data_IF_206370962722
#
_entry.id   IF_206370962722
#
_cell.length_a   1.000
_cell.length_b   1.000
_cell.length_c   1.000
_cell.angle_alpha   90.00
_cell.angle_beta   90.00
_cell.angle_gamma   90.00
#
_symmetry.space_group_name_H-M   'P 1'
#
loop_
_entity.id
_entity.type
_entity.pdbx_description
1 polymer ?
#
# COMPACT_ATOMS: atom_id res chain seq x y z
N UNK A 1 16.05 -30.43 21.53
CA UNK A 1 14.86 -30.15 20.75
C UNK A 1 14.70 -30.56 19.19
N UNK A 2 14.55 -31.14 18.27
CA UNK A 2 14.90 -31.10 17.05
C UNK A 2 14.09 -29.95 16.05
N UNK A 3 14.34 -28.93 16.06
CA UNK A 3 14.18 -27.87 15.39
C UNK A 3 13.70 -28.10 14.20
N UNK A 4 14.53 -28.89 13.19
CA UNK A 4 14.02 -28.60 11.82
C UNK A 4 12.44 -29.71 11.63
N UNK A 5 12.79 -31.15 12.42
CA UNK A 5 11.30 -31.66 12.64
C UNK A 5 10.32 -31.48 13.01
N UNK A 6 10.74 -30.55 13.75
CA UNK A 6 9.02 -29.22 14.40
C UNK A 6 8.54 -27.99 13.42
N UNK A 7 9.74 -27.46 12.80
CA UNK A 7 9.56 -26.73 11.66
C UNK A 7 8.83 -27.30 10.33
N UNK A 8 9.13 -28.49 10.03
CA UNK A 8 8.71 -29.32 8.57
C UNK A 8 6.89 -29.78 9.39
N UNK A 9 6.88 -30.20 10.40
CA UNK A 9 5.74 -30.51 11.15
C UNK A 9 4.65 -29.08 10.43
N UNK A 10 5.08 -28.48 11.10
CA UNK A 10 4.62 -27.34 11.32
C UNK A 10 3.69 -26.50 9.90
N UNK A 11 4.99 -26.60 9.18
CA UNK A 11 4.68 -26.20 7.56
C UNK A 11 3.80 -27.27 6.76
N UNK A 12 3.99 -28.82 7.16
CA UNK A 12 3.03 -29.13 6.67
C UNK A 12 1.84 -29.15 6.86
N UNK A 13 1.41 -29.03 8.59
CA UNK A 13 -0.37 -28.51 9.00
C UNK A 13 -0.31 -27.26 8.36
N UNK A 14 0.12 -25.94 8.34
CA UNK A 14 0.18 -24.82 7.45
C UNK A 14 -0.44 -25.14 6.47
N UNK A 15 0.42 -26.10 5.85
CA UNK A 15 -0.04 -26.38 3.84
C UNK A 15 -1.25 -27.10 3.57
N UNK A 16 -1.91 -28.00 4.77
CA UNK A 16 -2.75 -29.09 4.76
C UNK A 16 -3.86 -28.31 5.10
N UNK A 17 -3.94 -26.82 6.04
CA UNK A 17 -4.65 -25.78 6.22
C UNK A 17 -5.38 -25.04 5.10
N UNK A 18 -4.33 -24.63 4.50
CA UNK A 18 -4.10 -23.85 3.49
C UNK A 18 -4.99 -24.17 2.49
N UNK A 19 -5.20 -25.32 2.18
CA UNK A 19 -5.21 -26.76 0.96
C UNK A 19 -7.01 -26.59 1.32
N UNK A 20 -7.54 -26.59 2.22
CA UNK A 20 -8.70 -26.59 2.67
C UNK A 20 -10.18 -27.18 1.47
N UNK A 21 -10.51 -27.82 1.87
CA UNK A 21 -11.37 -28.15 0.32
C UNK A 21 -12.50 -27.00 -0.25
N UNK A 22 -13.07 -26.87 -1.30
CA UNK A 22 -13.71 -25.85 -1.65
C UNK A 22 -15.60 -26.57 -1.50
N UNK A 23 -16.02 -25.52 -0.97
CA UNK A 23 -17.21 -26.09 -0.98
C UNK A 23 -18.10 -26.55 -1.81
N UNK A 24 -19.00 -28.08 -1.41
CA UNK A 24 -19.73 -28.42 -2.44
C UNK A 24 -20.87 -27.56 -3.51
N UNK A 25 -21.49 -27.07 -2.57
CA UNK A 25 -22.42 -25.88 -2.96
C UNK A 25 -22.56 -24.25 -2.17
N UNK A 26 -23.69 -23.86 -2.49
CA UNK A 26 -23.50 -22.71 -1.95
C UNK A 26 -24.04 -22.90 -0.38
N UNK A 27 -25.15 -23.89 -0.17
CA UNK A 27 -26.15 -23.85 0.94
C UNK A 27 -24.39 -24.53 1.96
N UNK A 28 -23.79 -25.51 1.45
CA UNK A 28 -22.61 -26.16 2.33
C UNK A 28 -21.72 -24.93 2.78
N UNK A 29 -21.29 -23.49 1.36
CA UNK A 29 -20.64 -22.59 2.35
C UNK A 29 -21.37 -21.34 3.34
N UNK A 30 -22.70 -21.20 2.66
CA UNK A 30 -23.67 -20.40 4.01
C UNK A 30 -23.40 -21.13 5.29
N UNK A 31 -23.61 -22.57 5.28
CA UNK A 31 -23.95 -23.38 6.93
C UNK A 31 -22.14 -22.90 7.42
N UNK A 32 -21.25 -22.79 7.44
CA UNK A 32 -19.95 -22.82 7.79
C UNK A 32 -19.97 -21.20 7.83
N UNK A 33 -20.53 -20.54 7.97
CA UNK A 33 -19.86 -18.54 7.88
C UNK A 33 -20.52 -18.15 8.98
N UNK A 34 -21.13 -18.64 9.60
CA UNK A 34 -21.43 -17.91 11.19
C UNK A 34 -20.71 -18.30 12.11
N UNK A 35 -20.05 -20.08 12.15
CA UNK A 35 -18.66 -20.24 12.94
C UNK A 35 -17.90 -19.72 12.17
N UNK A 36 -17.16 -19.20 10.63
CA UNK A 36 -16.18 -18.90 10.68
C UNK A 36 -15.92 -17.16 10.82
N UNK A 37 -17.25 -16.61 10.98
CA UNK A 37 -17.55 -15.02 11.56
C UNK A 37 -17.35 -15.20 13.07
N UNK A 38 -17.39 -16.13 13.74
CA UNK A 38 -17.01 -15.87 15.78
C UNK A 38 -15.44 -16.64 15.51
N UNK A 39 -15.62 -17.17 14.43
CA UNK A 39 -13.57 -17.48 14.55
C UNK A 39 -12.88 -16.46 14.62
N UNK A 40 -12.99 -15.89 13.44
CA UNK A 40 -12.40 -14.41 12.77
C UNK A 40 -12.25 -13.80 14.04
N UNK A 41 -13.66 -13.23 14.45
CA UNK A 41 -13.61 -12.33 15.56
C UNK A 41 -13.29 -12.66 17.01
N UNK A 42 -12.80 -14.05 17.00
CA UNK A 42 -12.12 -14.50 18.54
C UNK A 42 -10.32 -14.38 17.74
N UNK A 43 -10.36 -14.68 16.94
CA UNK A 43 -9.00 -14.86 16.34
C UNK A 43 -8.46 -13.25 16.43
N UNK A 44 -9.14 -12.19 16.09
CA UNK A 44 -8.94 -10.53 16.26
C UNK A 44 -9.15 -9.85 17.78
N UNK A 45 -9.03 -10.77 18.46
CA UNK A 45 -9.81 -10.51 19.81
C UNK A 45 -10.80 -9.68 19.94
N UNK A 46 -11.83 -9.73 18.86
CA UNK A 46 -13.03 -8.94 19.11
C UNK A 46 -14.23 -9.77 19.44
N UNK A 47 -14.32 -10.65 19.67
CA UNK A 47 -15.23 -11.40 20.07
C UNK A 47 -15.07 -11.29 22.34
N UNK A 48 -16.40 -10.77 22.37
CA UNK A 48 -17.18 -10.15 22.07
C UNK A 48 -16.45 -8.51 21.78
N UNK A 49 -16.85 -7.84 20.73
CA UNK A 49 -16.84 -6.51 20.10
C UNK A 49 -16.37 -5.87 21.54
N UNK A 50 -15.49 -4.83 21.46
CA UNK A 50 -15.38 -3.80 22.21
C UNK A 50 -16.82 -2.72 22.04
N UNK A 51 -17.02 -2.19 23.05
CA UNK A 51 -17.99 -0.92 22.56
C UNK A 51 -17.64 0.57 22.08
N UNK A 52 -18.92 0.35 20.97
CA UNK A 52 -18.89 1.37 20.38
C UNK A 52 -18.76 3.06 20.71
N UNK A 53 -17.74 3.33 21.80
CA UNK A 53 -18.20 4.53 22.54
C UNK A 53 -18.20 5.98 21.62
N UNK A 54 -17.89 7.28 22.30
CA UNK A 54 -17.93 8.11 21.31
C UNK A 54 -16.80 8.44 20.83
N UNK A 55 -16.49 8.57 19.80
CA UNK A 55 -15.32 8.83 18.80
C UNK A 55 -14.73 10.13 19.16
N UNK A 56 -15.13 10.82 20.10
CA UNK A 56 -14.80 12.10 20.37
C UNK A 56 -13.04 13.08 19.14
N UNK A 57 -13.99 12.68 17.86
CA UNK A 57 -13.23 12.89 16.71
C UNK A 57 -13.04 14.38 16.30
N UNK A 58 -12.12 14.85 15.95
CA UNK A 58 -11.60 16.16 15.66
C UNK A 58 -10.58 16.68 14.52
N UNK A 59 -10.83 17.45 13.19
CA UNK A 59 -9.73 17.75 12.68
C UNK A 59 -9.05 18.88 12.89
N UNK A 60 -7.67 18.57 13.12
CA UNK A 60 -6.61 18.92 13.54
C UNK A 60 -5.97 19.92 12.49
N UNK A 61 -6.23 19.41 11.47
CA UNK A 61 -5.71 20.73 10.48
C UNK A 61 -6.45 20.35 8.91
N UNK A 62 -6.62 21.46 7.57
CA UNK A 62 -6.90 20.78 6.30
C UNK A 62 -6.01 21.65 5.45
N UNK A 63 -5.92 20.78 4.56
CA UNK A 63 -4.48 21.13 3.40
C UNK A 63 -5.72 21.12 2.06
N UNK A 64 -5.66 22.09 1.87
CA UNK A 64 -6.23 22.47 0.14
C UNK A 64 -5.02 22.07 -0.78
N UNK A 65 -5.94 21.28 -1.69
CA UNK A 65 -5.69 21.26 -3.23
C UNK A 65 -6.02 21.18 -4.38
N UNK A 66 -5.63 20.94 -5.75
CA UNK A 66 -6.65 21.42 -6.93
C UNK A 66 -6.89 20.19 -7.08
N UNK A 67 -8.22 20.32 -6.86
CA UNK A 67 -9.48 19.29 -6.87
C UNK A 67 -9.53 18.67 -5.69
N UNK A 68 -9.29 19.04 -4.75
CA UNK A 68 -9.20 17.57 -3.16
C UNK A 68 -8.50 18.11 -2.41
N UNK A 69 -9.29 17.75 -0.76
CA UNK A 69 -8.55 18.47 0.32
C UNK A 69 -8.12 17.46 1.36
N UNK A 70 -7.02 17.62 2.00
CA UNK A 70 -6.87 16.72 2.94
C UNK A 70 -7.12 16.99 4.22
N UNK A 71 -7.73 16.31 5.38
CA UNK A 71 -8.27 16.63 6.73
C UNK A 71 -7.35 15.69 7.30
N UNK A 72 -7.19 16.14 8.09
CA UNK A 72 -5.84 15.78 9.55
C UNK A 72 -6.66 15.38 10.48
N UNK A 73 -7.36 14.11 11.11
CA UNK A 73 -8.35 13.51 11.86
C UNK A 73 -7.37 12.47 12.74
N UNK A 74 -8.30 13.10 13.93
CA UNK A 74 -8.12 11.63 14.95
C UNK A 74 -9.58 11.63 15.75
N UNK A 75 -9.79 10.35 16.11
CA UNK A 75 -10.55 10.07 16.63
C UNK A 75 -10.23 8.60 17.83
N UNK A 76 -11.07 8.57 18.78
CA UNK A 76 -10.63 7.77 20.08
C UNK A 76 -11.69 6.37 18.88
N UNK A 77 -10.67 5.17 18.89
CA UNK A 77 -11.34 3.80 18.55
C UNK A 77 -11.90 3.19 20.05
N UNK A 78 -11.24 3.43 20.67
CA UNK A 78 -11.06 2.59 22.27
C UNK A 78 -11.09 3.65 23.41
N UNK A 79 -11.92 3.22 24.62
CA UNK A 79 -11.74 4.32 25.80
C UNK A 79 -10.69 4.92 25.71
N UNK A 80 -10.02 6.08 25.79
CA UNK A 80 -8.85 6.72 26.27
C UNK A 80 -7.62 6.25 24.84
N UNK A 81 -7.83 5.89 23.60
CA UNK A 81 -7.33 5.21 22.62
C UNK A 81 -7.39 6.12 21.88
N UNK A 82 -6.28 6.76 20.87
CA UNK A 82 -6.46 7.81 19.93
C UNK A 82 -5.78 7.42 18.63
N UNK A 83 -6.77 7.67 17.60
CA UNK A 83 -6.15 7.07 16.65
C UNK A 83 -6.22 8.12 15.29
N UNK A 84 -5.20 8.13 14.66
CA UNK A 84 -4.85 9.56 13.80
C UNK A 84 -5.01 9.12 12.52
N UNK A 85 -5.13 9.90 11.44
CA UNK A 85 -5.85 9.61 10.22
C UNK A 85 -6.04 10.86 8.93
N UNK A 86 -6.05 10.34 8.12
CA UNK A 86 -5.75 11.23 6.91
C UNK A 86 -7.12 10.89 6.36
N UNK A 87 -7.86 12.12 5.83
CA UNK A 87 -9.21 11.69 4.67
C UNK A 87 -8.94 12.61 3.68
N UNK A 88 -8.86 12.05 2.74
CA UNK A 88 -8.74 12.81 1.48
C UNK A 88 -10.35 12.96 1.07
N UNK A 89 -10.88 14.48 0.40
CA UNK A 89 -11.87 14.07 0.10
C UNK A 89 -11.73 14.82 -1.22
N UNK A 90 -12.84 14.76 -1.98
CA UNK A 90 -13.19 15.70 -3.38
C UNK A 90 -13.68 16.89 -3.02
N UNK A 91 -13.30 17.76 -3.93
CA UNK A 91 -13.48 18.99 -3.69
C UNK A 91 -15.19 19.03 -4.60
N UNK A 92 -15.01 18.40 -5.42
CA UNK A 92 -16.44 18.72 -6.02
C UNK A 92 -17.86 17.76 -5.22
N UNK A 93 -18.61 18.50 -5.25
CA UNK A 93 -19.72 18.68 -4.35
C UNK A 93 -20.74 17.28 -4.70
N UNK A 94 -21.30 16.56 -3.56
CA UNK A 94 -22.21 15.56 -3.45
C UNK A 94 -21.40 14.47 -2.26
N UNK A 95 -22.21 13.44 -2.75
CA UNK A 95 -21.67 12.28 -2.04
C UNK A 95 -20.80 11.50 -2.35
N UNK A 96 -19.55 10.75 -2.31
CA UNK A 96 -18.23 10.23 -2.62
C UNK A 96 -18.71 8.79 -1.85
N UNK A 97 -18.31 7.46 -2.49
CA UNK A 97 -18.37 6.30 -2.01
C UNK A 97 -16.84 6.48 -1.60
N UNK A 98 -16.61 5.70 -0.28
CA UNK A 98 -15.38 5.49 0.51
C UNK A 98 -14.39 4.31 0.38
N UNK A 99 -13.04 5.09 0.33
CA UNK A 99 -12.23 3.39 0.46
C UNK A 99 -11.14 3.56 1.41
N UNK A 100 -11.60 2.58 2.69
CA UNK A 100 -10.74 2.37 3.86
C UNK A 100 -9.02 2.33 2.80
N UNK A 101 -8.61 2.49 3.73
CA UNK A 101 -7.33 2.48 2.98
C UNK A 101 -5.80 2.65 3.98
N UNK A 102 -5.78 0.74 4.94
CA UNK A 102 -5.18 0.86 5.58
C UNK A 102 -3.54 0.24 4.71
N UNK A 103 -2.25 0.64 5.29
CA UNK A 103 -1.04 0.91 4.85
C UNK A 103 -0.18 -0.25 5.70
N UNK A 104 0.69 -0.72 5.20
CA UNK A 104 2.05 -1.66 5.92
C UNK A 104 2.93 -0.88 6.03
N UNK A 105 4.68 -1.39 6.36
CA UNK A 105 5.16 -0.93 7.46
C UNK A 105 6.07 0.05 6.28
N UNK A 106 5.60 1.07 5.96
CA UNK A 106 6.60 2.07 4.88
C UNK A 106 7.03 2.78 5.99
N UNK A 107 8.40 3.62 5.96
CA UNK A 107 8.85 4.27 6.87
C UNK A 107 8.48 5.56 7.26
N UNK A 108 7.64 5.89 6.60
CA UNK A 108 6.23 6.98 7.22
C UNK A 108 5.08 7.13 6.53
N UNK A 109 4.58 5.73 6.95
CA UNK A 109 3.41 5.99 7.33
C UNK A 109 2.49 5.86 6.37
N UNK A 110 1.38 6.87 6.52
CA UNK A 110 0.39 7.28 6.23
C UNK A 110 0.60 8.52 5.25
N UNK A 111 2.05 9.49 5.70
CA UNK A 111 2.68 10.21 5.05
C UNK A 111 3.64 10.21 4.07
N UNK A 112 3.75 8.53 3.63
CA UNK A 112 4.63 7.54 2.56
C UNK A 112 4.19 8.28 0.96
N UNK A 113 4.81 8.83 0.48
CA UNK A 113 4.56 9.22 -0.65
C UNK A 113 3.65 8.30 -1.33
N UNK A 114 3.89 6.87 -1.81
CA UNK A 114 3.11 5.96 -2.49
C UNK A 114 1.52 6.04 -1.51
N UNK A 115 2.08 6.01 -0.40
CA UNK A 115 0.43 6.25 0.03
C UNK A 115 -0.44 7.30 0.41
N UNK A 116 0.21 8.28 -0.10
CA UNK A 116 -0.22 9.20 -0.08
C UNK A 116 -1.24 9.34 -2.32
N UNK A 117 0.00 8.90 -2.34
CA UNK A 117 -0.82 9.05 -4.13
C UNK A 117 -2.14 8.30 -4.31
N UNK A 118 -2.24 7.09 -3.23
CA UNK A 118 -3.16 6.39 -3.53
C UNK A 118 -4.99 7.45 -2.87
N UNK A 119 -4.28 8.21 -1.95
CA UNK A 119 -5.26 8.79 -1.26
C UNK A 119 -5.59 10.12 -2.27
N UNK A 120 -4.60 10.25 -3.25
CA UNK A 120 -5.00 11.42 -4.23
C UNK A 120 -5.86 11.16 -5.33
N UNK A 121 -5.16 10.01 -5.23
CA UNK A 121 -6.05 9.63 -6.78
C UNK A 121 -7.55 9.06 -6.81
N UNK A 122 -7.86 8.62 -5.92
CA UNK A 122 -9.00 8.35 -5.24
C UNK A 122 -9.81 9.93 -4.81
N UNK A 123 -9.32 10.79 -5.12
CA UNK A 123 -10.27 11.81 -4.45
C UNK A 123 -10.39 12.54 -5.70
N UNK A 124 -9.69 12.61 -6.22
CA UNK A 124 -9.11 13.07 -7.51
C UNK A 124 -10.32 12.35 -8.75
N UNK A 125 -11.06 11.00 -8.39
CA UNK A 125 -11.47 10.60 -9.37
C UNK A 125 -13.03 10.06 -8.24
N UNK A 126 -12.97 10.76 -7.34
CA UNK A 126 -14.34 11.04 -6.83
C UNK A 126 -15.02 10.27 -5.68
N UNK A 127 -13.87 9.50 -4.90
CA UNK A 127 -13.98 8.39 -4.34
C UNK A 127 -13.51 9.62 -3.13
N UNK A 128 -13.67 9.66 -1.44
CA UNK A 128 -13.37 10.05 -0.43
C UNK A 128 -12.47 8.56 -0.12
N UNK A 129 -11.34 8.99 0.37
CA UNK A 129 -10.51 8.26 1.11
C UNK A 129 -10.18 8.02 2.73
N UNK A 130 -9.83 7.09 3.62
CA UNK A 130 -9.73 7.41 4.64
C UNK A 130 -8.02 6.53 5.09
N UNK A 131 -6.91 7.03 5.13
CA UNK A 131 -5.84 6.53 5.71
C UNK A 131 -5.83 6.41 7.02
N UNK A 132 -6.06 4.87 7.41
CA UNK A 132 -5.57 5.19 9.26
C UNK A 132 -4.48 4.97 9.49
N UNK A 133 -3.31 5.19 10.60
CA UNK A 133 -2.24 4.90 11.04
C UNK A 133 -2.72 3.18 11.54
N UNK A 134 -1.55 2.49 11.28
CA UNK A 134 -1.03 1.12 11.74
C UNK A 134 -0.77 1.13 13.05
N UNK A 135 -1.88 0.59 14.39
CA UNK A 135 -1.26 0.41 15.76
C UNK A 135 -0.23 0.13 16.20
N UNK A 136 0.49 0.65 16.74
CA UNK A 136 2.23 0.89 17.28
C UNK A 136 2.64 1.75 16.90
N UNK A 137 1.95 2.59 15.81
CA UNK A 137 2.52 4.14 15.51
C UNK A 137 1.62 5.12 15.19
N UNK A 138 2.23 6.03 16.10
CA UNK A 138 1.64 7.62 16.03
C UNK A 138 2.59 8.34 16.14
N UNK A 139 2.14 9.64 15.01
CA UNK A 139 2.74 10.77 14.87
C UNK A 139 3.24 11.24 16.40
N UNK A 140 2.90 10.73 17.37
CA UNK A 140 2.76 11.15 18.09
C UNK A 140 4.27 10.83 18.93
N UNK A 141 5.12 11.11 19.24
CA UNK A 141 6.67 10.26 19.99
C UNK A 141 6.79 9.24 20.70
N UNK A 142 6.09 8.11 19.99
CA UNK A 142 6.26 6.97 20.30
C UNK A 142 7.24 6.02 19.48
N UNK A 143 7.72 5.01 20.24
CA UNK A 143 8.94 4.02 20.35
C UNK A 143 8.36 3.49 18.83
N UNK A 144 9.03 3.13 17.95
CA UNK A 144 8.46 1.61 16.93
C UNK A 144 8.28 0.50 17.32
N UNK A 145 7.06 0.25 18.14
CA UNK A 145 6.73 -0.59 18.90
C UNK A 145 6.36 -2.18 17.97
N UNK A 146 6.31 -1.99 16.37
CA UNK A 146 5.82 -3.08 16.21
C UNK A 146 7.13 -3.76 15.35
N UNK A 147 8.26 -3.18 15.74
CA UNK A 147 9.93 -3.65 14.99
C UNK A 147 10.89 -4.01 16.42
N UNK A 148 10.23 -4.68 17.53
CA UNK A 148 10.82 -4.90 18.35
C UNK A 148 11.45 -6.23 17.74
N UNK A 149 12.87 -6.93 17.67
CA UNK A 149 13.57 -7.44 16.32
C UNK A 149 12.72 -8.43 16.12
N UNK A 150 12.75 -9.00 14.82
CA UNK A 150 12.48 -10.43 14.08
C UNK A 150 12.45 -11.40 15.09
N UNK A 151 11.83 -12.26 15.32
CA UNK A 151 11.96 -13.97 15.75
C UNK A 151 11.76 -13.61 17.21
N UNK A 152 11.45 -12.51 18.09
CA UNK A 152 11.81 -12.82 19.57
C UNK A 152 9.94 -12.94 19.88
N UNK A 153 9.35 -13.49 20.91
CA UNK A 153 8.40 -13.93 22.06
C UNK A 153 8.12 -12.75 22.30
N UNK A 154 8.30 -11.39 22.33
CA UNK A 154 7.97 -10.01 23.04
C UNK A 154 6.84 -9.69 22.08
N UNK A 155 5.71 -10.00 22.01
CA UNK A 155 4.41 -9.44 21.93
C UNK A 155 3.35 -9.43 23.06
N UNK A 156 4.04 -8.91 24.31
CA UNK A 156 3.06 -9.33 25.49
C UNK A 156 1.94 -9.05 25.50
N UNK A 157 1.45 -8.58 24.75
CA UNK A 157 -0.54 -8.42 24.30
C UNK A 157 -1.09 -9.86 23.54
N UNK A 158 -0.28 -10.67 22.81
CA UNK A 158 -0.64 -12.14 22.74
C UNK A 158 -1.11 -12.49 23.57
N UNK A 159 -0.77 -12.43 25.28
CA UNK A 159 -1.59 -13.17 25.90
C UNK A 159 -3.18 -12.56 26.57
N UNK A 160 -3.02 -10.99 26.30
CA UNK A 160 -4.53 -11.02 26.42
C UNK A 160 -5.55 -10.97 25.21
N UNK A 161 -5.11 -11.88 24.18
CA UNK A 161 -5.50 -11.87 23.28
C UNK A 161 -6.05 -10.43 22.16
N UNK A 162 -5.08 -9.49 22.07
CA UNK A 162 -5.09 -8.82 21.79
C UNK A 162 -4.76 -8.43 20.55
N UNK A 163 -4.63 -8.85 19.57
CA UNK A 163 -3.41 -8.75 18.51
C UNK A 163 -3.29 -7.42 18.07
N UNK A 164 -2.06 -7.43 17.12
CA UNK A 164 -1.99 -5.70 16.88
C UNK A 164 -3.06 -5.83 15.41
N UNK A 165 -3.01 -6.79 14.66
CA UNK A 165 -3.82 -6.80 13.73
C UNK A 165 -5.34 -6.37 14.13
N UNK A 166 -5.72 -7.12 15.05
CA UNK A 166 -7.57 -7.00 15.64
C UNK A 166 -7.50 -5.26 16.37
N UNK A 167 -6.36 -4.73 16.48
CA UNK A 167 -6.65 -3.62 17.09
C UNK A 167 -6.63 -2.51 15.65
N UNK A 168 -6.09 -3.32 14.94
CA UNK A 168 -6.03 -2.15 12.95
C UNK A 168 -7.46 -2.18 12.89
N UNK A 169 -7.73 -3.55 12.76
CA UNK A 169 -9.58 -4.11 12.07
C UNK A 169 -10.41 -2.86 13.19
N UNK A 170 -10.18 -3.01 14.35
CA UNK A 170 -11.15 -2.11 14.72
C UNK A 170 -11.13 -0.92 14.82
N UNK A 171 -9.45 0.16 14.85
CA UNK A 171 -9.48 1.18 13.98
C UNK A 171 -9.78 1.70 12.97
N UNK A 172 -10.02 0.75 12.10
CA UNK A 172 -10.48 0.86 10.85
C UNK A 172 -12.31 0.84 10.85
N UNK A 173 -12.64 -0.01 11.76
CA UNK A 173 -14.22 0.30 11.97
C UNK A 173 -14.72 1.26 12.62
N UNK A 174 -14.01 1.87 13.41
CA UNK A 174 -14.42 3.21 14.35
C UNK A 174 -14.17 4.11 13.20
N UNK A 175 -12.91 4.00 12.51
CA UNK A 175 -12.77 5.20 11.55
C UNK A 175 -13.84 5.04 10.25
N UNK A 176 -14.36 3.75 9.95
CA UNK A 176 -15.79 4.13 9.05
C UNK A 176 -16.97 4.52 9.83
N UNK A 177 -17.05 4.15 11.10
CA UNK A 177 -18.11 4.73 12.50
C UNK A 177 -18.19 6.46 12.02
N UNK A 178 -16.59 7.12 11.87
CA UNK A 178 -16.44 8.36 11.96
C UNK A 178 -16.91 8.61 10.64
N UNK A 179 -16.57 8.22 9.53
CA UNK A 179 -17.41 8.09 7.98
C UNK A 179 -18.40 8.24 8.00
N UNK A 180 -19.22 7.50 8.62
CA UNK A 180 -20.70 7.41 8.37
C UNK A 180 -21.59 9.07 8.57
N UNK A 181 -20.94 9.75 9.58
CA UNK A 181 -21.43 10.57 10.37
C UNK A 181 -21.24 11.94 9.17
N UNK A 182 -19.95 11.82 7.78
CA UNK A 182 -19.72 13.52 7.28
C UNK A 182 -20.95 13.06 6.36
N UNK A 183 -21.37 14.06 5.74
CA UNK A 183 -22.79 14.24 4.29
C UNK A 183 -21.97 13.92 3.45
N UNK A 184 -20.52 14.60 3.25
CA UNK A 184 -20.31 14.36 1.64
C UNK A 184 -19.44 12.90 1.50
N UNK A 185 -19.69 11.68 2.27
CA UNK A 185 -19.47 10.00 2.26
C UNK A 185 -20.42 9.92 2.20
N UNK A 186 -20.70 9.00 0.74
CA UNK A 186 -21.56 8.14 0.98
C UNK A 186 -21.00 6.31 1.61
N UNK A 187 -21.64 5.96 2.69
CA UNK A 187 -21.05 5.01 3.50
C UNK A 187 -21.87 3.67 3.09
N UNK A 188 -22.89 4.15 2.02
CA UNK A 188 -23.43 3.00 1.68
C UNK A 188 -22.93 2.00 0.56
N UNK A 189 -21.29 2.61 0.06
CA UNK A 189 -20.51 2.16 -0.77
C UNK A 189 -19.09 2.38 -0.28
N UNK A 190 -18.55 1.13 0.50
CA UNK A 190 -17.59 0.67 0.90
C UNK A 190 -16.31 0.41 0.51
N UNK A 191 -15.61 0.64 -0.23
CA UNK A 191 -14.31 -0.18 -0.55
C UNK A 191 -13.31 -0.41 0.43
N UNK A 192 -12.24 -1.47 0.34
CA UNK A 192 -11.12 -1.48 1.25
C UNK A 192 -9.49 -1.68 0.29
N UNK A 193 -8.71 -1.46 0.67
CA UNK A 193 -7.39 -1.17 -0.26
C UNK A 193 -5.91 -1.51 1.07
N UNK A 194 -4.94 -1.83 0.67
CA UNK A 194 -3.94 -2.02 0.90
C UNK A 194 -2.81 -2.98 0.74
N UNK A 195 -1.80 -2.41 0.91
CA UNK A 195 -0.66 -3.33 0.46
C UNK A 195 0.25 -4.01 1.75
N UNK A 196 1.13 -5.16 1.45
CA UNK A 196 1.68 -5.78 2.39
C UNK A 196 1.08 -6.21 3.92
N UNK A 197 1.57 -5.52 5.10
CA UNK A 197 0.51 -5.76 6.41
C UNK A 197 -1.05 -4.93 6.32
N UNK A 198 -0.90 -4.02 5.33
CA UNK A 198 -2.40 -3.25 4.85
C UNK A 198 -2.72 -3.78 3.89
N UNK A 199 -2.29 -4.91 3.27
CA UNK A 199 -3.36 -5.93 2.37
C UNK A 199 -3.97 -6.92 3.39
N UNK A 200 -2.96 -7.51 4.45
CA UNK A 200 -3.48 -8.59 5.59
C UNK A 200 -4.63 -7.69 6.13
N UNK A 201 -4.70 -6.63 6.77
CA UNK A 201 -5.20 -5.65 7.22
C UNK A 201 -7.06 -5.71 6.56
N UNK A 202 -6.57 -5.20 5.29
CA UNK A 202 -7.72 -5.19 4.09
C UNK A 202 -8.24 -6.37 3.87
N UNK A 203 -7.84 -8.02 3.77
CA UNK A 203 -8.32 -8.83 4.11
C UNK A 203 -9.18 -9.53 5.47
N UNK A 204 -8.75 -8.90 6.60
CA UNK A 204 -9.35 -9.17 8.30
C UNK A 204 -10.30 -8.51 8.07
N UNK A 205 -10.25 -6.81 7.98
CA UNK A 205 -11.41 -6.49 8.02
C UNK A 205 -12.43 -6.62 6.85
N UNK A 206 -12.11 -7.24 5.40
CA UNK A 206 -13.22 -7.37 4.46
C UNK A 206 -14.25 -8.38 5.04
N UNK A 207 -13.62 -9.51 5.98
CA UNK A 207 -14.00 -10.87 6.47
C UNK A 207 -14.70 -10.41 7.71
N UNK A 208 -14.41 -9.26 8.29
CA UNK A 208 -14.82 -9.03 9.93
C UNK A 208 -16.14 -7.83 9.75
N UNK A 209 -15.96 -6.90 9.03
CA UNK A 209 -16.92 -5.61 8.68
C UNK A 209 -17.60 -5.73 7.71
N UNK A 210 -19.15 -5.99 7.85
CA UNK A 210 -20.33 -6.21 6.77
C UNK A 210 -20.50 -4.93 5.92
N UNK A 211 -19.77 -3.53 6.36
CA UNK A 211 -20.50 -2.34 6.07
C UNK A 211 -19.45 -2.50 4.35
N UNK A 212 -18.01 -3.10 4.35
CA UNK A 212 -17.24 -3.48 3.44
C UNK A 212 -17.84 -4.03 2.31
N UNK A 213 -18.02 -3.50 1.20
CA UNK A 213 -18.92 -3.95 0.09
C UNK A 213 -17.69 -4.80 -0.69
N UNK A 214 -15.98 -4.36 -1.01
CA UNK A 214 -15.71 -4.43 -1.97
C UNK A 214 -14.01 -4.63 -1.27
N UNK A 215 -13.19 -5.34 -1.96
CA UNK A 215 -11.92 -5.41 -1.04
C UNK A 215 -10.91 -5.73 -2.41
N UNK A 216 -9.30 -5.05 -2.00
CA UNK A 216 -8.42 -4.88 -2.72
C UNK A 216 -6.97 -5.03 -2.51
N UNK A 217 -6.98 -6.42 -1.54
CA UNK A 217 -5.78 -6.79 -1.04
C UNK A 217 -4.80 -6.64 -1.86
N UNK A 218 -3.41 -5.37 -1.85
CA UNK A 218 -2.27 -6.04 -2.85
C UNK A 218 -0.98 -6.67 -2.08
N UNK A 219 -0.13 -7.28 -3.02
CA UNK A 219 1.29 -7.70 -2.66
C UNK A 219 1.27 -8.19 -0.73
N UNK A 220 -0.48 -9.24 -0.50
CA UNK A 220 -0.66 -9.33 0.78
C UNK A 220 -1.49 -10.80 0.95
N UNK A 221 -1.67 -11.38 -0.16
CA UNK A 221 -3.22 -12.49 -0.52
C UNK A 221 -1.94 -13.39 -1.01
N UNK A 222 -1.27 -13.62 -0.75
CA UNK A 222 -0.60 -15.10 -1.23
C UNK A 222 -1.12 -16.29 -0.32
N UNK A 223 -0.85 -17.58 -0.95
CA UNK A 223 -1.44 -18.53 -0.85
C UNK A 223 -0.24 -19.17 0.19
N UNK A 224 -0.46 -19.60 1.59
CA UNK A 224 -0.09 -20.43 2.62
C UNK A 224 0.29 -21.23 2.18
N UNK A 225 -0.01 -22.05 1.47
CA UNK A 225 0.28 -23.32 0.71
C UNK A 225 1.67 -22.97 -0.44
N UNK A 226 2.11 -22.08 -0.64
CA UNK A 226 3.54 -21.43 -1.23
C UNK A 226 4.44 -20.69 -0.42
N UNK A 227 4.09 -19.91 0.85
CA UNK A 227 4.73 -19.35 1.41
C UNK A 227 3.94 -19.72 3.01
N UNK A 228 4.34 -20.47 3.34
CA UNK A 228 3.81 -21.14 4.93
C UNK A 228 4.30 -20.34 5.89
N UNK A 229 5.62 -19.71 5.85
CA UNK A 229 6.19 -18.72 6.99
C UNK A 229 6.38 -16.95 6.42
N UNK A 230 5.31 -17.22 5.97
CA UNK A 230 5.10 -15.11 5.12
C UNK A 230 5.50 -14.28 6.22
N UNK A 231 7.00 -14.16 5.85
CA UNK A 231 7.61 -12.74 6.54
C UNK A 231 7.28 -12.65 8.10
N UNK A 232 6.62 -11.30 7.64
CA UNK A 232 6.76 -10.31 9.38
C UNK A 232 5.18 -11.11 10.23
N UNK A 233 5.54 -11.26 11.32
CA UNK A 233 4.62 -11.70 12.16
C UNK A 233 3.21 -11.00 12.11
N UNK A 234 2.66 -9.73 11.51
CA UNK A 234 1.94 -9.05 11.41
C UNK A 234 0.95 -10.15 10.61
N UNK A 235 1.36 -11.48 9.59
CA UNK A 235 0.85 -12.17 8.76
C UNK A 235 0.15 -13.22 8.99
N UNK A 236 0.52 -13.57 10.46
CA UNK A 236 0.43 -14.72 11.30
C UNK A 236 -0.26 -14.44 11.97
N UNK A 237 -2.12 -14.57 11.97
CA UNK A 237 -2.94 -14.26 13.01
C UNK A 237 -3.21 -15.87 13.91
N UNK A 238 -3.21 -15.67 15.18
CA UNK A 238 -3.35 -17.00 15.68
C UNK A 238 -4.63 -16.92 15.63
N UNK A 239 -5.52 -18.36 15.49
CA UNK A 239 -6.69 -18.99 15.42
C UNK A 239 -7.18 -19.15 13.76
N UNK A 240 -6.53 -17.85 12.84
CA UNK A 240 -6.91 -17.44 11.50
C UNK A 240 -7.39 -18.41 10.40
N UNK A 241 -6.25 -20.01 10.48
CA UNK A 241 -5.95 -21.02 9.95
C UNK A 241 -7.07 -21.86 10.26
N UNK A 242 -8.28 -21.85 11.54
CA UNK A 242 -9.37 -22.78 11.59
C UNK A 242 -10.14 -22.12 10.34
N UNK A 243 -10.16 -21.15 9.80
CA UNK A 243 -10.97 -20.53 9.01
C UNK A 243 -10.39 -21.00 7.26
N UNK A 244 -9.21 -20.94 7.23
CA UNK A 244 -8.64 -21.63 6.18
C UNK A 244 -7.39 -20.61 5.76
N UNK A 245 -7.01 -20.44 4.64
CA UNK A 245 -6.58 -19.56 4.00
C UNK A 245 -7.17 -18.10 3.88
N UNK A 246 -6.04 -17.07 2.89
CA UNK A 246 -6.29 -15.85 2.65
C UNK A 246 -7.71 -16.06 1.65
N UNK A 247 -8.11 -17.05 0.85
CA UNK A 247 -9.18 -17.23 0.06
C UNK A 247 -10.61 -17.58 0.78
N UNK A 248 -9.89 -18.33 1.45
CA UNK A 248 -11.76 -19.05 2.67
C UNK A 248 -11.85 -17.78 3.04
N UNK A 249 -10.63 -16.81 3.99
CA UNK A 249 -11.48 -15.45 4.52
C UNK A 249 -12.24 -14.89 3.79
N UNK A 250 -11.39 -14.45 2.61
CA UNK A 250 -12.04 -13.26 1.47
C UNK A 250 -13.18 -13.99 0.89
N UNK A 251 -13.43 -15.43 1.10
CA UNK A 251 -14.30 -16.38 0.77
C UNK A 251 -16.09 -15.90 1.50
N UNK A 252 -15.46 -15.97 2.81
CA UNK A 252 -16.56 -15.72 3.35
C UNK A 252 -17.77 -14.53 3.29
N UNK A 253 -17.30 -13.62 2.15
CA UNK A 253 -18.02 -12.74 2.01
C UNK A 253 -18.61 -12.83 0.52
N UNK A 254 -18.60 -14.12 -0.28
CA UNK A 254 -19.15 -14.26 -1.23
C UNK A 254 -20.27 -13.73 -1.59
N UNK A 255 -21.25 -13.06 -2.45
CA UNK A 255 -20.47 -12.79 -3.31
C UNK A 255 -19.74 -11.26 -3.30
N UNK A 256 -19.14 -10.23 -2.63
CA UNK A 256 -19.06 -9.36 -2.53
C UNK A 256 -17.40 -9.24 -3.37
N UNK A 257 -17.20 -8.31 -4.53
CA UNK A 257 -15.88 -8.22 -5.27
C UNK A 257 -14.87 -8.14 -4.75
N UNK A 258 -13.98 -8.64 -4.83
CA UNK A 258 -12.64 -8.94 -4.73
C UNK A 258 -11.69 -8.94 -5.84
N UNK A 259 -10.32 -8.36 -5.44
CA UNK A 259 -9.58 -7.93 -6.75
C UNK A 259 -8.03 -7.91 -5.76
N UNK A 260 -7.53 -9.16 -6.39
CA UNK A 260 -5.94 -9.51 -5.76
C UNK A 260 -5.18 -8.63 -7.07
N UNK A 261 -4.21 -8.00 -6.19
CA UNK A 261 -2.96 -7.74 -6.87
C UNK A 261 -1.48 -7.97 -6.32
N UNK A 262 -0.86 -8.25 -7.32
CA UNK A 262 0.62 -8.93 -6.68
C UNK A 262 1.51 -8.76 -7.76
N UNK A 263 2.68 -8.62 -7.03
CA UNK A 263 4.09 -8.51 -7.99
C UNK A 263 4.59 -9.75 -8.75
N UNK A 264 5.07 -9.77 -9.97
CA UNK A 264 6.21 -10.32 -10.07
C UNK A 264 7.10 -10.92 -9.79
N UNK A 265 7.94 -10.09 -9.02
CA UNK A 265 8.66 -10.18 -8.67
C UNK A 265 9.14 -10.20 -6.76
N UNK A 266 8.28 -10.56 -6.50
CA UNK A 266 7.97 -10.21 -4.58
C UNK A 266 8.62 -11.44 -4.35
N UNK A 267 9.86 -11.60 -3.21
CA UNK A 267 9.98 -12.80 -2.83
C UNK A 267 9.41 -13.23 -1.39
N UNK A 268 8.32 -11.79 -0.77
CA UNK A 268 7.63 -11.89 0.28
C UNK A 268 6.11 -12.57 0.23
N UNK A 269 5.69 -12.34 -0.97
CA UNK A 269 4.48 -12.63 -1.59
C UNK A 269 4.62 -12.60 -3.05
N UNK A 270 5.50 -13.96 -3.36
CA UNK A 270 5.03 -14.84 -4.75
C UNK A 270 3.79 -15.06 -5.64
N UNK A 271 4.27 -14.45 -6.57
CA UNK A 271 3.12 -14.46 -7.80
C UNK A 271 2.53 -15.83 -7.97
N UNK A 272 3.36 -17.02 -7.60
CA UNK A 272 2.35 -18.04 -7.82
C UNK A 272 1.21 -18.39 -6.31
N UNK A 273 1.76 -18.02 -5.30
CA UNK A 273 0.54 -17.96 -3.89
C UNK A 273 -0.74 -16.75 -4.46
N UNK A 274 -0.42 -15.69 -4.99
CA UNK A 274 -1.51 -14.86 -5.58
C UNK A 274 -2.53 -15.94 -6.74
N UNK A 275 -1.76 -16.86 -7.52
CA UNK A 275 -2.37 -17.44 -8.42
C UNK A 275 -3.90 -18.23 -7.55
N UNK A 276 -2.56 -19.00 -6.97
CA UNK A 276 -3.46 -20.01 -5.95
C UNK A 276 -4.42 -19.57 -4.99
N UNK A 277 -4.02 -18.22 -4.41
CA UNK A 277 -5.38 -18.18 -4.04
C UNK A 277 -6.17 -17.40 -5.16
N UNK A 278 -6.53 -16.84 -6.03
CA UNK A 278 -7.14 -16.58 -6.85
C UNK A 278 -8.22 -17.70 -7.72
N UNK A 279 -7.24 -18.50 -7.69
CA UNK A 279 -8.14 -19.56 -8.68
C UNK A 279 -9.09 -20.23 -7.39
N UNK A 280 -8.49 -20.70 -6.25
CA UNK A 280 -9.81 -21.00 -5.08
C UNK A 280 -10.24 -19.93 -4.45
N UNK A 281 -10.76 -18.54 -5.01
CA UNK A 281 -11.41 -17.70 -4.64
C UNK A 281 -12.55 -18.15 -5.32
N UNK A 282 -11.76 -17.79 -6.78
CA UNK A 282 -13.27 -18.01 -7.83
C UNK A 282 -13.64 -18.98 -7.67
N UNK A 283 -13.47 -20.59 -7.14
CA UNK A 283 -13.94 -21.62 -7.62
C UNK A 283 -14.80 -21.77 -6.22
N UNK A 284 -14.62 -20.85 -5.38
CA UNK A 284 -15.59 -20.85 -3.91
C UNK A 284 -16.91 -19.94 -4.63
N UNK A 285 -17.02 -18.59 -5.60
CA UNK A 285 -17.54 -17.78 -6.24
C UNK A 285 -18.37 -18.58 -7.21
N UNK A 286 -17.92 -19.43 -7.73
CA UNK A 286 -18.78 -20.20 -8.49
C UNK A 286 -19.59 -20.87 -8.11
N UNK A 287 -19.75 -21.02 -6.73
CA UNK A 287 -20.62 -21.65 -6.36
C UNK A 287 -22.22 -20.51 -5.83
N UNK A 288 -22.14 -19.18 -5.94
CA UNK A 288 -22.79 -17.99 -6.27
C UNK A 288 -22.84 -17.59 -7.45
N UNK A 289 -22.35 -18.03 -8.94
CA UNK A 289 -22.35 -17.73 -9.97
C UNK A 289 -21.59 -15.54 -10.50
N UNK A 290 -20.87 -16.29 -9.32
CA UNK A 290 -19.83 -14.45 -9.14
C UNK A 290 -18.65 -15.01 -9.65
N UNK A 291 -18.22 -15.52 -10.49
CA UNK A 291 -16.55 -15.48 -10.71
C UNK A 291 -16.32 -14.54 -11.63
N UNK A 292 -17.13 -13.59 -12.37
CA UNK A 292 -16.96 -12.26 -12.74
C UNK A 292 -16.27 -11.14 -11.44
N UNK A 293 -16.83 -11.66 -10.86
CA UNK A 293 -16.42 -10.33 -9.24
C UNK A 293 -15.24 -10.35 -8.63
N UNK A 294 -14.28 -11.51 -9.23
CA UNK A 294 -13.16 -11.93 -8.69
C UNK A 294 -12.15 -11.74 -9.76
N UNK A 295 -11.16 -10.70 -9.65
CA UNK A 295 -9.93 -10.79 -10.16
C UNK A 295 -8.41 -10.59 -9.50
N UNK A 296 -7.95 -11.27 -10.64
CA UNK A 296 -6.12 -11.59 -10.66
C UNK A 296 -5.20 -10.23 -11.52
N UNK A 297 -4.58 -9.57 -10.54
CA UNK A 297 -3.99 -8.55 -11.66
C UNK A 297 -2.50 -8.92 -10.91
N UNK A 298 -1.65 -9.03 -11.84
CA UNK A 298 0.02 -9.40 -11.61
C UNK A 298 0.96 -8.20 -12.37
N UNK A 299 1.28 -7.42 -11.63
CA UNK A 299 2.35 -6.30 -11.80
C UNK A 299 3.66 -6.64 -12.18
N UNK A 300 4.35 -6.36 -13.31
CA UNK A 300 5.76 -6.49 -13.42
C UNK A 300 6.37 -5.65 -12.51
N UNK A 301 7.38 -5.94 -11.32
CA UNK A 301 7.83 -5.18 -10.57
C UNK A 301 8.11 -6.14 -9.59
N UNK A 302 8.44 -5.29 -7.87
CA UNK A 302 8.71 -6.53 -7.01
C UNK A 302 7.56 -5.55 -5.82
N UNK A 303 7.76 -6.23 -4.59
CA UNK A 303 6.75 -5.21 -3.77
C UNK A 303 6.56 -3.83 -2.85
N UNK A 304 5.81 -4.04 -4.02
CA UNK A 304 5.14 -2.01 -3.83
C UNK A 304 3.64 -2.08 -3.57
N UNK A 305 3.30 -0.75 -3.99
CA UNK A 305 2.12 -0.21 -4.91
C UNK A 305 2.09 0.49 -5.40
N UNK A 306 2.73 0.29 -6.45
CA UNK A 306 3.02 1.34 -7.97
C UNK A 306 1.95 1.88 -8.32
N UNK A 307 2.09 2.89 -9.35
CA UNK A 307 1.28 3.62 -10.15
C UNK A 307 0.32 2.33 -11.09
N UNK A 308 0.55 1.30 -11.55
CA UNK A 308 -0.28 0.41 -12.33
C UNK A 308 -1.05 -0.16 -11.35
N UNK A 309 -0.73 -0.73 -9.97
CA UNK A 309 -1.34 -1.44 -9.40
C UNK A 309 -2.56 -0.71 -8.89
N UNK A 310 -2.02 0.22 -8.75
CA UNK A 310 -3.38 1.77 -8.50
C UNK A 310 -4.58 2.03 -9.25
N UNK A 311 -3.61 1.87 -10.66
CA UNK A 311 -4.60 2.36 -12.10
C UNK A 311 -5.52 0.78 -12.31
N UNK A 312 -5.55 -0.19 -12.05
CA UNK A 312 -6.31 -1.67 -11.77
C UNK A 312 -7.15 -1.70 -10.39
N UNK A 313 -6.64 -0.97 -9.26
CA UNK A 313 -7.49 -0.72 -8.37
C UNK A 313 -8.49 0.18 -8.83
N UNK A 314 -8.19 1.38 -8.63
CA UNK A 314 -9.09 2.51 -9.14
C UNK A 314 -9.98 1.95 -10.16
N UNK A 315 -9.71 1.20 -11.37
CA UNK A 315 -10.85 0.92 -12.11
C UNK A 315 -11.51 -0.33 -11.70
N UNK A 316 -11.11 -1.47 -10.58
CA UNK A 316 -11.72 -1.89 -9.92
C UNK A 316 -12.75 -1.45 -9.04
N UNK A 317 -13.24 -0.44 -8.36
CA UNK A 317 -13.90 0.29 -7.82
C UNK A 317 -14.83 1.22 -8.07
N UNK A 318 -14.10 1.71 -8.96
CA UNK A 318 -15.46 2.67 -9.84
C UNK A 318 -16.30 1.65 -10.13
N UNK A 319 -16.23 0.46 -11.39
CA UNK A 319 -17.07 -0.70 -11.43
C UNK A 319 -18.15 -0.97 -10.21
N UNK A 320 -17.22 -1.56 -9.34
CA UNK A 320 -17.86 -2.24 -7.67
C UNK A 320 -18.87 -1.15 -6.90
N UNK A 321 -18.30 0.34 -6.78
CA UNK A 321 -18.98 1.14 -5.95
C UNK A 321 -19.37 2.05 -6.47
N UNK A 322 -19.01 2.56 -7.91
CA UNK A 322 -19.64 3.68 -8.61
C UNK A 322 -20.37 3.32 -10.18
N UNK A 323 -20.59 1.60 -9.93
CA UNK A 323 -20.94 1.30 -11.26
C UNK A 323 -20.50 1.32 -12.96
N UNK A 324 -19.47 2.30 -12.85
CA UNK A 324 -18.56 2.32 -13.87
C UNK A 324 -18.57 1.26 -14.79
N UNK A 325 -18.71 1.06 -16.30
CA UNK A 325 -18.47 0.42 -16.83
C UNK A 325 -16.75 -0.51 -16.56
N UNK A 326 -16.36 -2.09 -16.79
CA UNK A 326 -15.33 -2.56 -16.38
C UNK A 326 -14.68 -2.07 -17.37
N UNK A 327 -13.31 -2.16 -17.17
CA UNK A 327 -12.31 -1.49 -17.19
C UNK A 327 -10.76 -2.31 -16.80
N UNK A 328 -9.58 -2.82 -17.47
CA UNK A 328 -8.91 -3.13 -16.70
C UNK A 328 -8.17 -2.25 -16.02
N UNK A 329 -7.63 -0.99 -16.73
CA UNK A 329 -7.54 0.16 -15.60
C UNK A 329 -8.24 1.65 -16.15
N UNK A 330 -7.96 2.21 -14.89
CA UNK A 330 -7.93 3.82 -14.97
C UNK A 330 -6.93 4.49 -14.99
N UNK A 331 -5.97 5.08 -16.24
CA UNK A 331 -5.09 6.02 -15.55
C UNK A 331 -5.20 7.15 -14.47
N UNK A 332 -4.28 6.93 -13.68
CA UNK A 332 -3.79 8.09 -12.37
C UNK A 332 -4.15 9.07 -12.79
N UNK A 333 -5.19 10.20 -12.18
CA UNK A 333 -5.01 11.61 -12.61
C UNK A 333 -3.35 12.20 -12.28
N UNK A 334 -3.27 13.07 -13.55
CA UNK A 334 -1.96 13.55 -13.68
C UNK A 334 -2.16 15.10 -13.55
N UNK A 335 -1.52 15.77 -13.39
CA UNK A 335 -0.61 15.98 -12.15
C UNK A 335 -0.95 15.37 -10.45
N UNK A 336 -0.42 14.49 -10.08
CA UNK A 336 -0.72 13.96 -8.40
C UNK A 336 -1.05 15.16 -7.70
N UNK A 337 -0.36 16.50 -8.19
CA UNK A 337 0.03 18.06 -7.78
C UNK A 337 -0.78 18.75 -8.40
N UNK A 338 -1.12 19.72 -7.71
CA UNK A 338 -2.09 20.96 -8.42
C UNK A 338 -0.60 21.84 -9.94
N UNK A 339 -0.63 21.70 -10.69
CA UNK A 339 -0.11 22.24 -11.64
C UNK A 339 -0.03 23.92 -11.33
N UNK A 340 0.37 24.30 -10.70
CA UNK A 340 0.39 25.79 -10.37
C UNK A 340 1.00 25.92 -9.27
N UNK A 341 0.49 25.68 -8.42
CA UNK A 341 0.75 25.89 -6.49
C UNK A 341 1.72 24.89 -6.07
N UNK A 342 2.06 23.74 -6.62
CA UNK A 342 2.87 22.62 -5.92
C UNK A 342 3.67 22.19 -7.57
N UNK A 343 4.79 22.36 -7.50
CA UNK A 343 5.69 22.04 -8.95
C UNK A 343 6.03 21.06 -8.68
N UNK A 344 6.02 19.94 -7.79
CA UNK A 344 6.60 18.38 -8.18
C UNK A 344 5.84 17.33 -8.17
N UNK A 345 6.03 16.55 -9.09
CA UNK A 345 5.62 15.00 -9.10
C UNK A 345 5.40 14.42 -7.68
N UNK A 346 4.35 13.55 -7.84
CA UNK A 346 4.52 12.31 -6.72
C UNK A 346 5.42 11.77 -6.82
N UNK A 347 6.19 12.04 -5.81
CA UNK A 347 7.70 10.70 -5.31
C UNK A 347 8.45 11.49 -6.02
N UNK A 348 8.60 12.76 -6.02
CA UNK A 348 9.72 14.05 -6.76
C UNK A 348 10.17 15.01 -6.23
N UNK A 349 10.25 14.70 -4.92
CA UNK A 349 9.97 15.99 -3.60
C UNK A 349 11.74 16.15 -3.81
N UNK A 350 11.86 17.13 -4.01
CA UNK A 350 13.61 17.54 -3.30
C UNK A 350 13.01 17.27 -1.73
N UNK A 351 14.13 16.62 -1.10
CA UNK A 351 14.24 16.79 0.46
C UNK A 351 14.42 17.91 1.50
N UNK A 352 14.88 18.84 0.64
CA UNK A 352 15.05 20.25 1.25
C UNK A 352 14.04 21.38 1.08
N UNK A 353 12.45 20.79 1.33
CA UNK A 353 11.53 21.39 0.75
C UNK A 353 10.80 22.32 2.34
N UNK A 354 11.47 23.66 2.58
CA UNK A 354 11.23 24.59 3.68
C UNK A 354 10.07 24.41 4.20
N UNK A 355 8.85 23.83 3.64
CA UNK A 355 7.28 23.96 4.64
C UNK A 355 7.03 22.28 4.77
N UNK A 356 8.13 21.53 4.86
CA UNK A 356 8.04 20.39 5.38
C UNK A 356 8.28 20.16 6.70
N UNK A 357 7.44 20.75 8.22
CA UNK A 357 7.36 20.73 9.27
C UNK A 357 7.73 19.42 10.11
N UNK A 358 9.26 18.76 10.72
CA UNK A 358 9.70 17.85 10.89
C UNK A 358 9.78 18.42 12.57
N UNK A 359 9.31 18.15 13.28
CA UNK A 359 9.26 17.35 15.19
C UNK A 359 10.59 16.68 15.04
N UNK A 360 11.23 17.08 15.67
CA UNK A 360 12.55 15.75 16.03
C UNK A 360 12.24 15.52 17.53
N UNK A 361 12.61 13.93 18.38
CA UNK A 361 12.09 14.02 20.05
C UNK A 361 12.86 14.51 20.65
N UNK A 362 14.40 15.09 20.03
CA UNK A 362 15.15 15.15 21.05
C UNK A 362 15.18 16.61 21.62
N UNK A 363 14.60 17.74 21.35
CA UNK A 363 15.18 18.76 21.84
C UNK A 363 14.15 20.08 22.23
N UNK A 364 12.76 19.25 22.23
CA UNK A 364 11.69 19.97 22.37
C UNK A 364 11.78 21.57 21.46
N UNK A 365 11.98 21.40 20.96
CA UNK A 365 11.60 22.85 20.12
C UNK A 365 11.64 22.30 18.22
N UNK A 366 10.68 23.39 17.84
CA UNK A 366 10.05 23.24 16.65
C UNK A 366 11.78 23.43 15.92
N UNK A 367 11.67 22.51 14.74
CA UNK A 367 12.70 22.79 14.09
C UNK A 367 12.58 23.07 12.52
N UNK A 368 13.01 23.53 11.21
CA UNK A 368 12.72 23.03 9.79
C UNK A 368 13.37 21.84 9.67
N UNK A 369 13.22 21.10 8.47
CA UNK A 369 13.65 19.97 8.08
C UNK A 369 15.34 20.60 7.45
N UNK A 370 15.64 21.40 7.15
CA UNK A 370 17.47 22.20 7.28
C UNK A 370 17.92 22.41 8.16
N UNK A 371 17.10 22.53 9.72
CA UNK A 371 18.09 21.96 11.16
C UNK A 371 18.36 20.85 10.99
N UNK A 372 17.52 19.45 10.64
CA UNK A 372 17.94 18.41 10.72
C UNK A 372 18.86 17.45 9.95
N UNK A 373 18.72 18.20 8.74
CA UNK A 373 19.61 18.11 7.36
C UNK A 373 20.99 18.37 7.84
N UNK A 374 20.81 19.68 8.39
CA UNK A 374 22.52 20.16 8.68
C UNK A 374 23.30 19.28 10.10
N UNK A 375 22.69 18.76 10.78
CA UNK A 375 22.77 17.87 11.99
C UNK A 375 22.97 16.47 11.66
N UNK A 376 22.36 15.89 10.80
CA UNK A 376 22.76 14.53 9.90
C UNK A 376 23.84 14.50 9.04
N UNK A 377 24.10 15.69 8.02
CA UNK A 377 24.99 15.90 7.43
C UNK A 377 26.36 15.99 7.80
N UNK A 378 26.45 15.66 9.40
CA UNK A 378 28.04 15.52 10.33
C UNK A 378 28.33 14.17 10.50
N UNK A 379 27.13 13.47 10.22
CA UNK A 379 27.59 12.29 10.36
C UNK A 379 27.52 11.24 9.18
N UNK A 380 28.62 10.58 8.99
CA UNK A 380 28.45 9.54 7.69
C UNK A 380 27.51 8.59 7.84
N UNK A 381 26.53 8.28 6.69
CA UNK A 381 25.58 7.09 6.72
C UNK A 381 26.48 6.24 6.22
N UNK A 382 25.88 4.44 6.88
CA UNK A 382 26.54 3.48 6.43
C UNK A 382 26.61 3.22 4.80
N UNK A 383 27.60 2.73 4.40
CA UNK A 383 28.00 2.38 2.73
C UNK A 383 26.62 1.25 2.51
N UNK A 384 26.20 1.61 1.11
CA UNK A 384 25.29 0.61 0.27
C UNK A 384 24.07 0.83 -0.06
N UNK A 385 23.48 1.72 -0.21
CA UNK A 385 22.07 1.89 -0.67
C UNK A 385 22.28 1.88 -2.71
N UNK A 386 22.60 1.03 -2.90
CA UNK A 386 23.07 1.01 -3.93
C UNK A 386 21.60 1.50 -5.53
N UNK A 387 21.51 2.82 -5.54
CA UNK A 387 20.04 3.08 -6.00
C UNK A 387 20.30 3.14 -7.65
N UNK A 388 21.78 2.67 -8.19
CA UNK A 388 21.86 2.86 -9.42
C UNK A 388 20.85 1.56 -10.52
N UNK A 389 20.87 0.44 -9.79
CA UNK A 389 20.26 -0.83 -10.28
C UNK A 389 19.02 -0.74 -11.08
N UNK A 390 18.36 0.49 -10.47
CA UNK A 390 16.92 0.18 -11.10
C UNK A 390 16.23 0.92 -12.03
N UNK A 391 16.78 2.08 -12.63
CA UNK A 391 16.66 3.13 -13.64
C UNK A 391 17.50 2.06 -14.84
N UNK A 392 17.19 1.54 -15.74
CA UNK A 392 17.45 1.34 -16.95
C UNK A 392 16.34 1.71 -17.72
N UNK A 393 16.38 2.26 -19.41
CA UNK A 393 14.95 3.33 -19.95
C UNK A 393 14.20 1.56 -20.66
N UNK A 394 13.00 2.19 -20.80
CA UNK A 394 11.95 1.31 -21.18
C UNK A 394 11.91 1.61 -22.79
N UNK A 395 12.59 0.84 -23.48
CA UNK A 395 12.88 1.37 -24.81
C UNK A 395 11.03 1.05 -25.36
N UNK A 396 10.53 1.46 -25.39
CA UNK A 396 8.94 1.24 -25.94
C UNK A 396 8.34 2.80 -26.58
N UNK A 397 8.50 3.88 -26.28
CA UNK A 397 8.25 5.28 -26.59
C UNK A 397 9.24 6.09 -27.64
N UNK A 398 9.60 5.54 -28.08
CA UNK A 398 10.90 6.17 -28.89
C UNK A 398 11.66 7.19 -28.45
N UNK A 399 12.83 7.46 -29.02
CA UNK A 399 13.66 8.46 -28.42
C UNK A 399 12.75 9.66 -27.62
N UNK A 400 13.40 9.90 -26.41
CA UNK A 400 13.09 10.84 -25.62
C UNK A 400 14.02 12.53 -26.66
N UNK A 401 12.81 13.21 -26.92
CA UNK A 401 13.42 14.53 -27.71
C UNK A 401 13.35 15.37 -26.36
N UNK A 402 14.58 15.59 -25.69
CA UNK A 402 15.19 16.78 -24.97
C UNK A 402 15.34 17.89 -25.44
N UNK A 403 14.48 18.46 -25.20
CA UNK A 403 15.05 20.50 -26.06
C UNK A 403 15.87 21.07 -24.31
N UNK A 404 16.64 20.45 -24.57
CA UNK A 404 18.01 21.63 -23.80
C UNK A 404 18.22 22.57 -24.23
N UNK A 405 17.53 23.89 -23.51
CA UNK A 405 18.38 25.10 -24.12
C UNK A 405 19.59 25.62 -23.22
N UNK A 406 20.42 24.70 -22.58
CA UNK A 406 21.76 24.64 -21.21
C UNK A 406 22.64 24.23 -22.20
N UNK A 407 23.91 24.84 -23.03
CA UNK A 407 24.69 23.62 -23.61
C UNK A 407 25.82 23.16 -22.71
N UNK A 408 25.59 23.57 -21.48
CA UNK A 408 26.72 23.22 -20.36
C UNK A 408 25.82 22.00 -19.51
N UNK A 409 24.55 21.93 -19.95
CA UNK A 409 23.90 20.41 -19.68
C UNK A 409 24.26 19.24 -20.04
N UNK A 410 24.50 19.59 -21.45
CA UNK A 410 24.47 19.19 -22.63
C UNK A 410 25.74 18.35 -22.91
N UNK A 411 26.59 19.49 -22.22
CA UNK A 411 28.31 18.82 -21.93
C UNK A 411 28.34 17.88 -20.63
N UNK A 412 27.65 18.43 -19.88
CA UNK A 412 27.74 17.77 -18.23
C UNK A 412 27.22 16.27 -18.26
N UNK A 413 26.29 16.06 -19.18
CA UNK A 413 25.21 15.03 -20.17
C UNK A 413 26.29 13.99 -20.54
N UNK A 414 27.26 14.54 -21.50
CA UNK A 414 28.08 13.75 -22.22
C UNK A 414 28.96 13.35 -21.28
N UNK A 415 29.37 14.12 -20.54
CA UNK A 415 30.66 13.88 -19.65
C UNK A 415 30.55 12.78 -18.80
N UNK A 416 29.05 12.36 -18.48
CA UNK A 416 28.59 11.31 -17.35
C UNK A 416 28.05 10.20 -18.22
N UNK A 417 27.90 10.53 -19.62
CA UNK A 417 28.05 9.10 -20.33
C UNK A 417 28.70 8.55 -20.72
N UNK A 418 30.02 9.23 -21.26
CA UNK A 418 31.51 8.65 -21.46
C UNK A 418 32.16 8.35 -20.10
N UNK A 419 31.92 8.58 -18.84
CA UNK A 419 32.38 8.45 -17.45
C UNK A 419 31.57 7.30 -17.43
N UNK A 420 30.53 6.64 -17.23
CA UNK A 420 29.37 5.52 -17.40
C UNK A 420 29.82 4.51 -18.19
N UNK A 421 30.44 4.99 -19.83
CA UNK A 421 30.64 3.98 -20.58
C UNK A 421 31.93 3.61 -20.22
N UNK A 422 32.99 4.31 -19.99
CA UNK A 422 34.30 3.82 -19.52
C UNK A 422 34.60 3.17 -18.20
N UNK A 423 33.50 2.95 -17.34
CA UNK A 423 33.44 2.18 -16.12
C UNK A 423 32.47 1.28 -16.60
N UNK A 424 31.86 0.69 -17.45
CA UNK A 424 30.71 -0.33 -18.22
C UNK A 424 31.70 -1.62 -19.16
N UNK A 425 32.75 -1.10 -19.39
CA UNK A 425 33.06 -1.51 -21.23
C UNK A 425 34.15 -3.04 -20.13
N UNK A 426 33.74 -3.78 -20.32
CA UNK A 426 34.49 -5.29 -20.60
C UNK A 426 35.58 -4.99 -21.25
N UNK A 427 36.84 -5.91 -21.61
CA UNK A 427 37.71 -5.64 -22.77
C UNK A 427 37.75 -5.76 -24.08
N UNK A 428 36.27 -6.20 -24.39
CA UNK A 428 36.20 -6.81 -26.02
C UNK A 428 35.43 -5.47 -26.65
N UNK A 429 35.86 -4.31 -26.65
CA UNK A 429 35.77 -3.46 -28.04
C UNK A 429 34.62 -2.73 -27.98
N UNK A 430 33.71 -2.55 -27.50
CA UNK A 430 32.57 -2.28 -28.06
C UNK A 430 32.54 -0.32 -28.27
N UNK A 431 31.69 -0.13 -29.51
CA UNK A 431 32.05 1.35 -29.73
C UNK A 431 30.61 1.85 -29.58
N UNK A 432 31.16 3.15 -29.18
CA UNK A 432 29.74 3.84 -28.74
C UNK A 432 29.58 5.18 -29.70
N UNK A 433 28.47 4.67 -30.54
CA UNK A 433 28.28 6.33 -32.03
C UNK A 433 27.19 7.21 -31.30
N UNK A 434 27.72 8.07 -31.16
CA UNK A 434 27.06 9.51 -30.92
C UNK A 434 26.91 10.23 -32.31
N UNK A 435 25.72 10.71 -33.05
CA UNK A 435 25.76 11.89 -33.87
C UNK A 435 25.02 13.24 -33.58
N UNK A 436 25.52 13.98 -33.13
CA UNK A 436 25.16 15.45 -33.02
C UNK A 436 25.00 16.29 -34.47
N UNK A 437 23.65 16.56 -34.74
CA UNK A 437 23.68 17.25 -36.24
C UNK A 437 23.83 18.48 -35.93
N UNK A 438 24.07 19.26 -35.07
CA UNK A 438 24.04 20.65 -35.12
C UNK A 438 25.08 20.92 -34.02
N UNK A 439 26.56 21.31 -34.14
CA UNK A 439 27.26 22.22 -33.26
C UNK A 439 28.65 22.59 -34.30
N UNK A 440 28.11 23.79 -34.71
CA UNK A 440 28.93 24.03 -35.61
C UNK A 440 29.96 25.14 -34.99
N UNK A 441 29.29 26.14 -34.53
CA UNK A 441 30.54 27.17 -33.29
C UNK A 441 29.69 27.56 -31.92
N UNK A 442 30.76 27.75 -31.42
CA UNK A 442 30.31 28.69 -30.22
C UNK A 442 31.76 29.26 -29.34
N UNK A 443 31.53 30.71 -29.07
CA UNK A 443 32.48 31.39 -28.51
C UNK A 443 33.85 31.48 -29.56
N UNK A 444 32.86 31.27 -30.28
CA UNK A 444 34.46 31.68 -31.21
C UNK A 444 35.34 30.49 -31.30
N UNK A 445 34.75 29.31 -31.22
CA UNK A 445 35.55 28.36 -31.25
C UNK A 445 34.76 27.20 -32.23
N UNK A 446 35.54 26.42 -33.15
CA UNK A 446 34.89 25.70 -33.90
C UNK A 446 34.64 23.99 -33.54
N UNK A 447 33.82 23.21 -33.34
CA UNK A 447 33.51 21.85 -32.75
C UNK A 447 33.41 21.01 -33.61
N UNK A 448 32.97 20.94 -35.21
CA UNK A 448 32.43 20.43 -35.63
C UNK A 448 33.05 18.90 -35.97
N UNK A 449 34.49 19.00 -35.24
CA UNK A 449 35.39 17.59 -35.22
C UNK A 449 34.98 16.49 -34.05
N UNK A 450 34.35 17.46 -32.84
CA UNK A 450 34.18 16.15 -31.85
C UNK A 450 32.87 15.77 -31.44
#
# INVERSE_FOLDING_TARGET
MDHAALNKMLEARVKDLAGRRIPRSQADHQKELEAQRVQLAKSLGLFPAPPKTDLKAQVTGIVQRDGYRIEKLRYESRPGFMVTAHLYLPAKAGKHPLVLSPHGHWEFKKCTPVVQARGIGLALLGFACLIVDSPGFSWDNNDQNERKGQGTHDDPWLSMGAPVQGLYVWDLVRGLDYCETRPEIDATKVGITGASGGGTATMLAFGFEERIQAAVPVCGATSMEVMPHNGCFCNHQAGLMEIGDRSDLLGMRAPAPVCFIGASNDGEFPKEGHEKSYEKLRAIYSKYKAEEKVRLEIVEGGHDYNRRMREAMYAFFSEHLKGEPRRGHIPEPRPLTDGGNNTFEAGTEKHDNPELMVTTPDQRQTKTFRDILEQNLAEPYPSDFEAGKRLAPWGKYGPLELKIASPDLILQILINLVRNAQDAMEPDGGHLLIRTSEIGEWDGKDYSQA
#
